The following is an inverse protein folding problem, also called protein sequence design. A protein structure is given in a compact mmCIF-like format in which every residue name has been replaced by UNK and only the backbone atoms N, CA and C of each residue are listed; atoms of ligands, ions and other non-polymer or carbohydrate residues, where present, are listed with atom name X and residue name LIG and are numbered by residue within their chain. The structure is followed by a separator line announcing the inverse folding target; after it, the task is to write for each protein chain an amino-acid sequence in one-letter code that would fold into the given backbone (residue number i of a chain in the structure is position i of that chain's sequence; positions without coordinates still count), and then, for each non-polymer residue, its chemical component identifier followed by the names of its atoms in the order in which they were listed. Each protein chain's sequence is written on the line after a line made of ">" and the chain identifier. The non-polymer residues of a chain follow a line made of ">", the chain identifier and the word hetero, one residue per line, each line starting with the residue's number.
data_IF_151885861788
#
_entry.id   IF_151885861788
#
_cell.length_a   1.000
_cell.length_b   1.000
_cell.length_c   1.000
_cell.angle_alpha   90.00
_cell.angle_beta   90.00
_cell.angle_gamma   90.00
#
_symmetry.space_group_name_H-M   'P 1'
#
loop_
_entity.id
_entity.type
_entity.pdbx_description
1 polymer ?
#
# COMPACT_ATOMS: atom_id res chain seq x y z
N UNK A 1 6.23 10.81 8.54
CA UNK A 1 4.90 9.76 8.65
C UNK A 1 3.40 10.42 9.03
N UNK A 2 2.77 10.22 7.64
CA UNK A 2 1.25 10.55 7.71
C UNK A 2 0.46 9.75 8.58
N UNK A 3 -1.22 9.67 7.83
CA UNK A 3 -2.14 8.44 8.53
C UNK A 3 -2.39 8.71 6.35
N UNK A 4 -2.59 7.90 6.05
CA UNK A 4 -2.83 7.93 4.62
C UNK A 4 -4.23 8.69 4.26
N UNK A 5 -5.09 8.56 5.15
CA UNK A 5 -6.28 9.18 4.90
C UNK A 5 -5.79 10.67 4.71
N UNK A 6 -4.85 11.74 5.03
CA UNK A 6 -4.64 12.99 4.40
C UNK A 6 -3.98 13.22 3.06
N UNK A 7 -3.50 11.75 2.54
CA UNK A 7 -3.20 11.81 1.35
C UNK A 7 -4.25 11.75 -0.10
N UNK A 8 -5.59 11.21 0.29
CA UNK A 8 -6.64 11.15 -0.40
C UNK A 8 -7.68 11.77 -0.17
N UNK A 9 -8.27 12.51 1.11
CA UNK A 9 -9.11 12.78 1.51
C UNK A 9 -9.54 13.57 0.32
N UNK A 10 -11.21 14.19 -0.06
CA UNK A 10 -11.34 15.19 -0.80
C UNK A 10 -11.66 16.65 -0.15
N UNK A 11 -11.64 16.52 1.30
CA UNK A 11 -12.28 17.85 1.92
C UNK A 11 -11.22 19.00 1.94
N UNK A 12 -11.95 20.15 1.12
CA UNK A 12 -11.45 21.56 1.24
C UNK A 12 -9.61 21.68 1.80
N UNK A 13 -9.92 21.42 3.29
CA UNK A 13 -8.11 21.54 4.08
C UNK A 13 -7.74 20.60 3.67
N UNK A 14 -7.70 18.79 3.36
CA UNK A 14 -6.92 18.32 3.06
C UNK A 14 -6.18 18.28 1.67
N UNK A 15 -7.25 18.86 0.67
CA UNK A 15 -6.64 19.19 -0.33
C UNK A 15 -5.72 20.35 -0.85
N UNK A 16 -6.46 21.13 0.19
CA UNK A 16 -5.50 22.45 -0.12
C UNK A 16 -4.38 22.30 0.54
N UNK A 17 -4.13 20.88 1.33
CA UNK A 17 -2.36 20.74 1.93
C UNK A 17 -1.96 20.36 1.28
N UNK A 18 -2.43 19.21 0.31
CA UNK A 18 -1.85 18.45 -0.94
C UNK A 18 -1.31 18.94 -1.74
N UNK A 19 -2.25 20.57 -2.38
CA UNK A 19 -1.55 21.04 -3.55
C UNK A 19 -0.76 22.27 -3.00
N UNK A 20 -0.65 22.54 -1.77
CA UNK A 20 0.33 23.31 -1.28
C UNK A 20 1.82 22.15 -1.26
N UNK A 21 2.05 21.36 -0.78
CA UNK A 21 2.80 20.79 -0.79
C UNK A 21 3.55 20.15 -2.07
N UNK A 22 2.56 20.12 -2.95
CA UNK A 22 3.11 19.42 -4.46
C UNK A 22 3.37 20.94 -5.30
N UNK A 23 3.04 22.14 -4.92
CA UNK A 23 3.55 23.27 -5.46
C UNK A 23 4.75 24.51 -4.59
N UNK A 24 4.97 23.83 -3.21
CA UNK A 24 5.75 24.36 -2.66
C UNK A 24 7.01 23.81 -2.18
N UNK A 25 6.91 22.48 -1.95
CA UNK A 25 7.76 21.59 -1.73
C UNK A 25 7.87 20.44 -3.07
N UNK A 26 9.44 19.96 -3.45
CA UNK A 26 9.89 18.71 -4.23
C UNK A 26 9.04 17.58 -3.13
N UNK A 27 8.23 16.79 -3.77
CA UNK A 27 7.71 15.16 -2.81
C UNK A 27 8.79 14.24 -4.05
N UNK A 28 9.64 13.78 -3.15
CA UNK A 28 10.64 13.36 -3.72
C UNK A 28 9.74 11.20 -3.71
N UNK A 29 9.62 10.78 -2.52
CA UNK A 29 9.05 9.77 -2.70
C UNK A 29 7.45 9.58 -1.56
N UNK A 30 6.35 8.78 -1.54
CA UNK A 30 5.51 8.37 -1.08
C UNK A 30 5.27 6.54 -0.84
N UNK A 31 5.04 6.29 0.38
CA UNK A 31 5.96 4.66 0.46
C UNK A 31 4.59 4.67 1.60
N UNK A 32 3.54 3.52 1.06
CA UNK A 32 2.80 3.29 2.24
C UNK A 32 3.26 1.91 2.72
N UNK A 33 3.02 2.10 4.10
CA UNK A 33 3.25 0.83 4.95
C UNK A 33 2.03 -0.42 5.12
N UNK A 34 2.34 -1.18 6.07
CA UNK A 34 1.04 -2.72 6.35
C UNK A 34 0.61 -1.45 7.02
N UNK A 35 -0.89 -2.52 6.81
CA UNK A 35 -1.54 -1.39 8.42
C UNK A 35 -1.12 -2.42 9.48
N UNK A 36 -0.35 -2.93 9.76
CA UNK A 36 0.19 -3.95 10.94
C UNK A 36 1.13 -3.08 11.18
N UNK A 37 1.95 -2.04 11.17
CA UNK A 37 2.96 -1.37 11.17
C UNK A 37 3.49 -1.18 12.67
N UNK A 38 2.16 -0.25 13.25
CA UNK A 38 1.99 0.12 14.55
C UNK A 38 1.22 -0.55 15.57
N UNK A 39 0.72 -2.47 15.10
CA UNK A 39 0.33 -2.54 16.21
C UNK A 39 0.98 -3.31 17.69
N UNK A 40 0.71 -3.33 18.89
CA UNK A 40 -0.76 -3.03 19.17
C UNK A 40 -1.11 -1.63 19.19
N UNK A 41 -0.32 -0.72 19.49
CA UNK A 41 -0.68 0.71 19.63
C UNK A 41 -1.51 1.21 18.62
N UNK A 42 -1.44 1.34 16.98
CA UNK A 42 -2.56 1.49 16.28
C UNK A 42 -2.72 0.85 15.11
N UNK A 43 -3.93 0.91 14.63
CA UNK A 43 -4.29 -0.03 13.35
C UNK A 43 -4.46 0.82 11.92
N UNK A 44 -4.05 2.26 12.52
CA UNK A 44 -4.12 3.31 11.41
C UNK A 44 -3.28 2.51 9.99
N UNK A 45 -3.97 2.91 8.87
CA UNK A 45 -2.87 3.17 7.98
C UNK A 45 -2.11 4.40 7.96
N UNK A 46 -0.99 4.25 7.93
CA UNK A 46 0.00 4.99 7.39
C UNK A 46 0.82 5.16 6.36
N UNK A 47 1.46 5.90 6.15
CA UNK A 47 2.45 6.38 4.89
C UNK A 47 3.64 7.22 5.27
N UNK A 48 5.15 7.15 4.70
CA UNK A 48 5.73 8.19 4.56
C UNK A 48 6.13 8.80 3.59
N UNK A 49 5.71 10.15 3.76
CA UNK A 49 6.55 11.40 2.48
C UNK A 49 7.78 11.35 2.64
N UNK A 50 8.51 11.54 1.72
CA UNK A 50 9.58 11.80 1.97
C UNK A 50 9.63 13.48 1.00
N UNK A 51 10.27 14.97 1.47
CA UNK A 51 9.86 15.86 0.37
C UNK A 51 11.09 16.40 1.15
N UNK A 52 11.94 17.57 0.03
CA UNK A 52 12.52 18.62 0.26
C UNK A 52 11.82 19.90 -0.02
N UNK A 53 12.26 20.96 0.82
CA UNK A 53 12.28 22.50 0.91
C UNK A 53 12.36 22.72 -0.59
N UNK A 54 11.04 23.93 -1.15
CA UNK A 54 11.59 24.54 -2.32
C UNK A 54 11.06 23.44 -3.51
N UNK A 55 10.55 23.95 -4.57
CA UNK A 55 9.85 23.97 -5.46
C UNK A 55 11.45 23.45 -6.81
N UNK A 56 11.13 22.07 -6.99
CA UNK A 56 12.79 21.55 -7.98
C UNK A 56 11.94 21.82 -9.43
N UNK A 57 12.40 22.42 -10.58
CA UNK A 57 12.22 22.51 -11.77
C UNK A 57 12.47 21.00 -12.59
N UNK A 58 12.86 19.99 -12.13
CA UNK A 58 13.46 18.65 -12.18
C UNK A 58 13.12 17.46 -11.65
N UNK A 59 12.02 17.54 -10.81
CA UNK A 59 11.60 17.02 -10.32
C UNK A 59 9.77 16.66 -10.84
N UNK A 60 9.86 15.83 -12.00
CA UNK A 60 9.67 15.41 -12.95
C UNK A 60 8.26 14.03 -12.91
N UNK A 61 9.02 13.62 -11.54
CA UNK A 61 8.35 12.45 -11.24
C UNK A 61 8.22 12.11 -9.39
N UNK A 62 7.40 11.31 -9.17
CA UNK A 62 7.16 10.65 -7.30
C UNK A 62 7.38 9.45 -7.64
N UNK A 63 8.39 9.17 -6.41
CA UNK A 63 8.23 7.27 -6.76
C UNK A 63 7.32 6.91 -5.24
N UNK A 64 6.38 6.24 -6.01
CA UNK A 64 5.92 5.58 -5.35
C UNK A 64 5.71 4.11 -5.14
N UNK A 65 5.64 3.46 -3.29
CA UNK A 65 5.86 2.16 -2.67
C UNK A 65 4.87 1.68 -2.35
N UNK A 66 4.20 0.57 -2.39
CA UNK A 66 3.48 -0.05 -1.19
C UNK A 66 4.11 -1.16 -1.00
N UNK A 67 4.78 -1.31 0.26
CA UNK A 67 5.06 -1.78 0.89
C UNK A 67 4.43 -2.89 1.95
N UNK A 68 4.49 -4.58 1.08
CA UNK A 68 3.59 -5.57 2.11
C UNK A 68 4.44 -6.57 3.15
N UNK A 69 5.68 -6.04 3.45
CA UNK A 69 6.47 -7.11 4.32
C UNK A 69 7.82 -6.02 4.31
N UNK A 70 7.35 -6.11 6.08
CA UNK A 70 8.84 -4.71 6.30
C UNK A 70 10.16 -5.82 6.64
N UNK A 71 9.49 -6.94 6.77
CA UNK A 71 10.72 -8.17 7.68
C UNK A 71 10.55 -8.56 9.32
N UNK A 72 8.79 -8.44 9.31
CA UNK A 72 8.18 -8.64 10.63
C UNK A 72 6.92 -9.49 10.40
N UNK A 73 6.13 -10.06 11.14
CA UNK A 73 4.95 -11.21 11.39
C UNK A 73 3.89 -9.60 11.64
N UNK A 74 2.71 -9.78 10.24
CA UNK A 74 1.85 -9.27 10.34
C UNK A 74 0.95 -9.55 11.30
N UNK A 75 1.14 -10.03 12.92
CA UNK A 75 0.43 -9.90 13.69
C UNK A 75 0.94 -8.98 15.27
N UNK A 76 0.43 -9.15 16.18
CA UNK A 76 0.71 -8.56 17.64
C UNK A 76 1.63 -8.33 17.93
N UNK A 77 2.79 -9.17 17.50
CA UNK A 77 4.14 -10.27 18.23
C UNK A 77 4.99 -9.56 17.39
N UNK A 78 4.98 -9.00 16.10
CA UNK A 78 5.70 -8.50 15.42
C UNK A 78 6.86 -9.40 15.59
N UNK A 79 6.83 -10.46 15.48
CA UNK A 79 8.22 -11.41 15.39
C UNK A 79 8.97 -11.13 13.75
N UNK A 80 10.32 -11.18 14.43
CA UNK A 80 11.29 -10.80 13.10
C UNK A 80 11.26 -12.05 12.28
N UNK A 81 10.83 -12.29 11.12
CA UNK A 81 10.89 -13.11 9.98
C UNK A 81 12.32 -13.45 9.09
N UNK A 82 12.45 -14.19 8.47
CA UNK A 82 13.89 -14.81 7.57
C UNK A 82 13.98 -13.64 6.55
N UNK A 83 13.25 -12.61 6.09
CA UNK A 83 13.09 -12.16 5.11
C UNK A 83 13.62 -10.71 5.72
N UNK A 84 14.90 -9.85 4.69
CA UNK A 84 15.36 -9.01 4.86
C UNK A 84 15.08 -7.68 3.55
N UNK A 85 13.76 -7.27 3.59
CA UNK A 85 13.28 -6.65 2.41
C UNK A 85 13.57 -5.18 2.40
N UNK A 86 13.72 -4.48 4.00
CA UNK A 86 14.42 -3.06 3.88
C UNK A 86 15.60 -2.86 3.37
N UNK A 87 16.70 -3.38 3.64
CA UNK A 87 17.79 -3.23 2.67
C UNK A 87 17.62 -2.89 0.83
N UNK A 88 16.93 -3.66 0.15
CA UNK A 88 15.86 -3.60 -0.89
C UNK A 88 15.58 -2.49 -1.41
N UNK A 89 14.47 -2.18 -0.22
CA UNK A 89 13.75 -1.34 -0.28
C UNK A 89 14.55 -0.16 -0.44
N UNK A 90 15.08 0.20 0.35
CA UNK A 90 16.12 1.50 0.77
C UNK A 90 16.71 2.12 -0.88
N UNK A 91 17.77 0.67 -1.40
CA UNK A 91 18.48 0.64 -2.31
C UNK A 91 17.65 1.11 -3.21
N UNK A 92 16.65 0.53 -3.99
CA UNK A 92 15.82 1.07 -4.88
C UNK A 92 14.89 2.69 -4.53
N UNK A 93 14.44 2.54 -3.37
CA UNK A 93 14.44 3.91 -3.36
C UNK A 93 15.64 5.42 -3.61
N UNK A 94 16.44 5.13 -2.92
CA UNK A 94 17.75 5.76 -3.59
C UNK A 94 18.07 5.97 -4.42
N UNK A 95 18.23 4.99 -5.86
CA UNK A 95 17.98 5.54 -6.96
C UNK A 95 16.66 4.79 -7.94
N UNK A 96 15.73 5.08 -7.31
CA UNK A 96 14.07 5.18 -7.89
C UNK A 96 13.17 3.94 -9.19
N UNK A 97 14.24 3.07 -8.42
CA UNK A 97 14.49 1.69 -9.30
C UNK A 97 12.69 1.32 -9.09
N UNK A 98 12.28 1.13 -10.28
CA UNK A 98 11.17 0.30 -10.51
C UNK A 98 10.92 -1.28 -10.07
N UNK A 99 10.48 -1.62 -8.80
CA UNK A 99 9.96 -3.07 -8.29
C UNK A 99 8.94 -3.71 -8.44
N UNK A 100 8.76 -4.78 -8.54
CA UNK A 100 7.91 -5.50 -8.41
C UNK A 100 8.10 -7.10 -7.77
N UNK A 101 8.17 -7.02 -6.28
CA UNK A 101 7.78 -8.52 -6.21
C UNK A 101 7.21 -8.96 -4.59
N UNK A 102 7.34 -9.62 -3.83
CA UNK A 102 6.79 -10.42 -2.94
C UNK A 102 6.42 -9.51 -1.65
N UNK A 103 7.55 -8.73 -1.81
CA UNK A 103 7.62 -7.37 -0.56
C UNK A 103 7.57 -6.27 -0.31
N UNK A 104 7.57 -5.85 -2.04
CA UNK A 104 6.86 -4.35 -1.83
C UNK A 104 6.82 -4.37 -3.46
N UNK A 105 6.10 -3.20 -4.02
CA UNK A 105 5.94 -2.95 -5.64
C UNK A 105 6.07 -1.23 -5.33
N UNK A 106 7.05 -1.01 -6.46
CA UNK A 106 7.12 0.86 -7.03
C UNK A 106 6.76 1.37 -7.95
N UNK A 107 6.70 2.31 -8.42
CA UNK A 107 6.83 2.94 -9.43
C UNK A 107 7.12 4.52 -9.65
N UNK A 108 7.19 5.28 -11.03
CA UNK A 108 7.57 6.36 -11.15
C UNK A 108 6.75 6.96 -11.44
N UNK A 109 5.65 7.96 -10.75
CA UNK A 109 4.61 8.46 -11.61
C UNK A 109 4.89 9.94 -11.39
N UNK A 110 4.82 10.23 -12.87
CA UNK A 110 4.70 12.13 -13.45
C UNK A 110 3.82 12.90 -12.38
N UNK A 111 5.07 13.97 -11.90
CA UNK A 111 3.73 14.72 -11.38
C UNK A 111 2.50 15.22 -12.00
N UNK A 112 2.51 15.55 -13.73
CA UNK A 112 1.44 16.05 -14.08
C UNK A 112 0.23 15.09 -14.03
N UNK A 113 0.59 13.93 -13.71
CA UNK A 113 -0.48 12.42 -13.65
C UNK A 113 -1.06 12.67 -12.10
N UNK A 114 -0.29 12.91 -11.12
CA UNK A 114 -0.41 13.50 -9.48
C UNK A 114 -1.83 15.01 -9.43
N UNK A 115 -1.11 15.45 -10.10
CA UNK A 115 -1.86 16.74 -10.13
C UNK A 115 -3.05 16.71 -10.99
N UNK A 116 -2.98 16.34 -11.83
CA UNK A 116 -4.32 15.98 -12.68
C UNK A 116 -5.27 14.73 -11.89
N UNK A 117 -5.16 14.14 -11.18
CA UNK A 117 -6.27 13.06 -10.62
C UNK A 117 -6.33 13.45 -8.41
N UNK A 118 -6.48 14.76 -9.06
CA UNK A 118 -7.14 15.52 -7.77
C UNK A 118 -5.86 16.05 -6.85
N UNK A 119 -4.69 15.71 -7.09
CA UNK A 119 -3.38 15.82 -6.50
C UNK A 119 -3.61 14.68 -5.05
N UNK A 120 -3.66 13.68 -5.47
CA UNK A 120 -4.02 12.37 -4.81
C UNK A 120 -2.68 11.98 -4.79
N UNK A 121 -2.63 11.48 -3.49
CA UNK A 121 -1.13 11.15 -3.06
C UNK A 121 -1.32 9.38 -2.40
N UNK A 122 -2.70 8.84 -2.71
CA UNK A 122 -2.53 7.65 -2.18
C UNK A 122 -1.64 6.23 -2.94
N UNK A 123 -1.18 5.76 -2.81
CA UNK A 123 0.10 4.83 -3.15
C UNK A 123 -0.75 3.92 -4.22
N UNK A 124 -2.07 3.27 -3.48
CA UNK A 124 -2.58 2.35 -3.84
C UNK A 124 -3.66 2.57 -5.98
N UNK A 125 -3.61 4.04 -6.14
CA UNK A 125 -3.83 4.76 -7.27
C UNK A 125 -3.06 4.55 -8.10
N UNK A 126 -1.77 4.58 -8.07
CA UNK A 126 -0.76 4.38 -8.97
C UNK A 126 0.36 3.18 -8.99
N UNK A 127 0.31 2.85 -7.99
CA UNK A 127 0.94 1.21 -7.66
C UNK A 127 -0.18 0.27 -8.08
N UNK A 128 0.05 -0.28 -9.10
CA UNK A 128 -1.18 -0.96 -9.68
C UNK A 128 -0.95 -2.65 -8.99
N UNK A 129 -1.90 -3.05 -8.36
CA UNK A 129 -1.93 -4.44 -7.91
C UNK A 129 -1.93 -4.99 -9.26
N UNK A 130 -0.62 -5.78 -10.17
CA UNK A 130 -0.86 -6.45 -11.25
C UNK A 130 -1.49 -7.61 -10.95
N UNK A 131 -1.66 -8.22 -9.98
CA UNK A 131 -2.09 -9.56 -9.61
C UNK A 131 -4.12 -9.65 -9.72
N UNK A 132 -4.43 -8.35 -9.72
CA UNK A 132 -6.21 -8.12 -9.81
C UNK A 132 -6.27 -7.65 -11.38
N UNK A 133 -5.50 -7.68 -12.60
CA UNK A 133 -5.43 -7.60 -13.50
C UNK A 133 -5.84 -9.26 -14.24
N UNK A 134 -4.85 -9.69 -14.13
CA UNK A 134 -4.70 -11.39 -14.14
C UNK A 134 -5.58 -12.02 -13.47
N UNK A 135 -6.20 -11.76 -12.50
CA UNK A 135 -7.26 -12.84 -11.88
C UNK A 135 -8.38 -12.19 -13.22
N UNK A 136 -8.45 -13.15 -14.47
CA UNK A 136 -9.62 -13.06 -14.75
C UNK A 136 -10.86 -14.11 -14.08
N UNK A 137 -11.25 -13.16 -12.62
CA UNK A 137 -12.27 -13.88 -11.54
C UNK A 137 -13.38 -14.41 -12.59
N UNK A 138 -13.01 -15.87 -13.39
CA UNK A 138 -13.81 -16.64 -13.36
C UNK A 138 -15.34 -16.89 -12.52
N UNK A 139 -16.22 -15.73 -12.57
CA UNK A 139 -17.11 -15.90 -11.31
C UNK A 139 -18.11 -17.54 -11.38
N UNK A 140 -17.58 -18.20 -12.28
CA UNK A 140 -18.13 -19.84 -12.46
C UNK A 140 -17.74 -20.55 -11.11
N UNK A 141 -15.71 -19.99 -11.05
CA UNK A 141 -15.10 -20.89 -10.37
C UNK A 141 -14.72 -20.30 -9.01
N UNK A 142 -15.34 -18.95 -8.63
CA UNK A 142 -15.39 -18.49 -7.15
C UNK A 142 -16.97 -19.32 -6.95
N UNK A 143 -17.71 -19.31 -7.32
CA UNK A 143 -19.12 -19.77 -6.97
C UNK A 143 -18.56 -21.04 -6.39
N UNK A 144 -18.34 -21.58 -7.40
CA UNK A 144 -17.94 -23.30 -7.09
C UNK A 144 -16.81 -23.28 -5.42
N UNK A 145 -15.97 -22.64 -5.17
CA UNK A 145 -14.66 -22.30 -4.40
C UNK A 145 -15.92 -22.20 -3.12
N UNK A 146 -16.49 -20.77 -3.41
CA UNK A 146 -17.55 -20.80 -1.97
C UNK A 146 -18.39 -21.89 -1.77
N UNK A 147 -19.02 -22.66 -2.87
CA UNK A 147 -19.77 -23.87 -2.21
C UNK A 147 -18.63 -24.66 -1.63
N UNK A 148 -17.45 -25.06 -2.07
CA UNK A 148 -16.46 -26.35 -1.52
C UNK A 148 -16.45 -25.75 -0.07
N UNK A 149 -16.25 -24.41 0.19
CA UNK A 149 -15.90 -23.67 1.41
C UNK A 149 -17.03 -24.03 2.40
N UNK A 150 -18.29 -23.43 1.62
CA UNK A 150 -19.37 -23.57 2.94
C UNK A 150 -19.81 -24.87 3.25
N UNK A 151 -19.71 -25.87 2.21
CA UNK A 151 -19.87 -27.14 2.60
C UNK A 151 -18.69 -28.01 3.70
N UNK A 152 -17.35 -27.29 3.78
CA UNK A 152 -16.01 -27.64 4.58
C UNK A 152 -16.61 -27.70 5.94
N UNK A 153 -17.41 -26.30 5.71
CA UNK A 153 -17.71 -25.29 7.20
C UNK A 153 -18.84 -25.89 7.55
N UNK A 154 -20.14 -26.06 6.96
CA UNK A 154 -21.32 -27.24 8.10
C UNK A 154 -20.94 -28.44 7.94
N UNK A 155 -19.60 -29.19 7.45
CA UNK A 155 -19.23 -30.38 7.70
C UNK A 155 -18.67 -30.29 9.35
N UNK A 156 -17.51 -29.41 9.37
CA UNK A 156 -16.98 -29.31 10.47
C UNK A 156 -17.78 -29.12 11.56
N UNK A 157 -19.48 -28.06 11.67
CA UNK A 157 -20.25 -28.03 12.69
C UNK A 157 -20.87 -29.08 12.69
N UNK A 158 -21.16 -30.03 11.50
CA UNK A 158 -22.34 -30.99 12.46
C UNK A 158 -21.23 -32.34 13.01
N UNK A 159 -19.55 -31.64 12.64
CA UNK A 159 -18.49 -32.92 13.63
C UNK A 159 -18.45 -32.64 15.02
N UNK A 160 -19.05 -30.63 15.39
CA UNK A 160 -18.47 -30.72 16.25
C UNK A 160 -20.06 -31.21 17.30
N UNK A 161 -21.09 -31.24 16.61
CA UNK A 161 -22.26 -31.39 16.94
C UNK A 161 -22.50 -32.78 17.83
N UNK A 162 -21.77 -33.74 16.98
CA UNK A 162 -21.33 -35.12 17.68
C UNK A 162 -20.37 -35.08 18.63
N UNK A 163 -19.89 -33.80 19.02
CA UNK A 163 -19.22 -34.01 20.77
C UNK A 163 -20.21 -33.76 21.67
N UNK A 164 -20.74 -33.02 21.33
CA UNK A 164 -21.99 -32.13 22.35
C UNK A 164 -23.23 -32.79 22.96
#
# INVERSE_FOLDING_TARGET
>A
LVPTTLLYRTTKKTRKLRKRLLTQFTIDAVIALPIEEFLPASGISTAIVVFKYGASSNADKIWFCELYNDGYSNDRRRAKNSDKPLPLLVSSYLHHIEVNNQWFKSQNIPLVDVMDNEESLLVAQYVDNADDRDLELDPQKLVRELGELQDKVKQGIDDLTMYL
#
